data_IF_931425008672
#
_entry.id   IF_931425008672
#
_cell.length_a   1.000
_cell.length_b   1.000
_cell.length_c   1.000
_cell.angle_alpha   90.00
_cell.angle_beta   90.00
_cell.angle_gamma   90.00
#
_symmetry.space_group_name_H-M   'P 1'
#
loop_
_entity.id
_entity.type
_entity.pdbx_description
1 polymer ?
#
# COMPACT_ATOMS: atom_id res chain seq x y z
N UNK A 1 -4.79 -12.23 -11.18
CA UNK A 1 -4.03 -10.85 -11.54
C UNK A 1 -3.84 -10.15 -10.50
N UNK A 2 -2.65 -9.78 -10.00
CA UNK A 2 -1.93 -8.54 -9.30
C UNK A 2 -2.88 -7.13 -9.61
N UNK A 3 -3.17 -6.89 -7.98
CA UNK A 3 -3.41 -5.17 -8.27
C UNK A 3 -2.61 -4.19 -9.19
N UNK A 4 -3.19 -3.35 -10.05
CA UNK A 4 -1.87 -2.47 -10.35
C UNK A 4 -2.07 -1.21 -9.84
N UNK A 5 -1.42 -0.83 -9.01
CA UNK A 5 -0.80 0.18 -8.31
C UNK A 5 -0.28 1.45 -9.14
N UNK A 6 0.45 1.02 -10.32
CA UNK A 6 0.94 2.03 -10.99
C UNK A 6 1.13 1.37 -12.31
N UNK A 7 1.20 1.99 -13.87
CA UNK A 7 1.90 1.60 -14.73
C UNK A 7 2.86 1.97 -15.32
N UNK A 8 3.41 1.53 -16.28
CA UNK A 8 4.70 2.10 -17.31
C UNK A 8 4.16 3.19 -17.29
N UNK A 9 2.95 4.21 -17.56
CA UNK A 9 2.67 5.18 -17.76
C UNK A 9 3.13 6.39 -16.68
N UNK A 10 2.88 6.14 -15.35
CA UNK A 10 3.35 6.54 -14.44
C UNK A 10 4.79 6.57 -13.73
N UNK A 11 5.52 5.70 -14.70
CA UNK A 11 6.99 5.74 -14.19
C UNK A 11 7.95 6.78 -15.10
N UNK A 12 6.68 6.93 -16.50
CA UNK A 12 7.56 7.87 -17.33
C UNK A 12 7.18 9.63 -17.15
N UNK A 13 6.06 9.46 -16.15
CA UNK A 13 5.22 10.64 -15.44
C UNK A 13 6.36 11.64 -14.73
N UNK A 14 6.85 10.92 -14.28
CA UNK A 14 7.89 11.64 -12.96
C UNK A 14 9.45 11.42 -13.61
N UNK A 15 9.45 12.54 -14.35
CA UNK A 15 10.71 13.23 -14.66
C UNK A 15 12.21 12.55 -14.43
N UNK A 16 12.16 11.21 -14.86
CA UNK A 16 14.11 10.37 -14.94
C UNK A 16 14.24 11.31 -16.25
N UNK A 17 15.89 11.36 -16.37
CA UNK A 17 15.94 11.28 -17.81
C UNK A 17 16.24 9.66 -18.16
N UNK A 18 15.53 10.18 -19.76
CA UNK A 18 15.59 9.08 -20.65
C UNK A 18 16.76 7.57 -20.29
N UNK A 19 18.13 8.76 -20.18
CA UNK A 19 19.18 8.14 -19.49
C UNK A 19 19.24 7.05 -18.22
N UNK A 20 18.71 7.58 -17.81
CA UNK A 20 18.31 6.94 -16.16
C UNK A 20 17.85 5.34 -16.98
N UNK A 21 16.88 5.40 -17.80
CA UNK A 21 16.32 3.93 -18.14
C UNK A 21 16.51 3.56 -19.68
N UNK A 22 17.33 4.67 -20.32
CA UNK A 22 17.46 3.90 -21.54
C UNK A 22 17.94 2.98 -22.66
N UNK A 23 18.64 2.12 -21.76
CA UNK A 23 18.99 0.73 -22.06
C UNK A 23 17.99 -0.26 -22.09
N UNK A 24 17.10 -0.06 -21.03
CA UNK A 24 15.76 -1.41 -20.73
C UNK A 24 15.04 -1.26 -21.92
N UNK A 25 15.02 -2.30 -22.58
CA UNK A 25 13.28 -2.42 -23.57
C UNK A 25 11.98 -2.44 -22.16
N UNK A 26 11.08 -2.14 -23.50
CA UNK A 26 9.59 -2.03 -22.78
C UNK A 26 9.48 -3.39 -22.61
N UNK A 27 9.94 -4.18 -22.84
CA UNK A 27 9.40 -5.52 -21.90
C UNK A 27 10.06 -5.82 -20.24
N UNK A 28 11.12 -5.39 -20.49
CA UNK A 28 11.87 -5.38 -19.24
C UNK A 28 11.29 -3.95 -18.64
N UNK A 29 11.12 -3.12 -18.68
CA UNK A 29 10.58 -2.00 -17.79
C UNK A 29 9.50 -2.83 -17.28
N UNK A 30 8.10 -2.96 -18.17
CA UNK A 30 7.22 -3.40 -17.91
C UNK A 30 7.56 -4.43 -16.58
N UNK A 31 8.25 -5.86 -16.75
CA UNK A 31 8.60 -6.95 -15.72
C UNK A 31 8.94 -6.25 -14.03
N UNK A 32 9.49 -4.83 -14.71
CA UNK A 32 10.18 -4.12 -13.43
C UNK A 32 9.01 -3.67 -13.02
N UNK A 33 7.86 -2.85 -13.54
CA UNK A 33 6.70 -2.03 -12.71
C UNK A 33 5.55 -3.57 -12.40
N UNK A 34 6.04 -4.61 -13.15
CA UNK A 34 4.51 -5.82 -12.86
C UNK A 34 5.38 -6.02 -11.31
N UNK A 35 6.39 -6.38 -10.76
CA UNK A 35 7.54 -6.56 -9.68
C UNK A 35 7.07 -5.93 -8.57
N UNK A 36 6.91 -4.55 -9.17
CA UNK A 36 6.35 -3.36 -7.94
C UNK A 36 5.12 -3.53 -7.73
N UNK A 37 4.15 -3.50 -8.63
CA UNK A 37 2.87 -3.84 -7.99
C UNK A 37 2.84 -5.20 -7.02
N UNK A 38 3.13 -5.96 -7.23
CA UNK A 38 3.05 -7.49 -7.01
C UNK A 38 3.94 -7.33 -5.17
N UNK A 39 5.15 -6.85 -4.87
CA UNK A 39 5.79 -6.30 -3.87
C UNK A 39 5.23 -5.62 -2.97
N UNK A 40 4.67 -3.82 -3.71
CA UNK A 40 3.46 -3.30 -3.01
C UNK A 40 1.99 -4.10 -2.22
N UNK A 41 1.44 -4.79 -3.48
CA UNK A 41 0.59 -5.80 -3.02
C UNK A 41 0.68 -6.59 -1.70
N UNK A 42 1.80 -7.05 -1.58
CA UNK A 42 2.22 -7.99 -0.54
C UNK A 42 2.44 -7.36 0.53
N UNK A 43 3.16 -6.25 0.70
CA UNK A 43 3.09 -5.58 2.16
C UNK A 43 2.12 -4.38 2.45
N UNK A 44 0.65 -4.78 1.24
CA UNK A 44 -0.06 -3.90 1.71
C UNK A 44 -1.30 -5.15 2.35
N UNK A 45 -1.35 -6.03 2.04
CA UNK A 45 -2.16 -7.67 2.01
C UNK A 45 -1.97 -7.41 3.70
N UNK A 46 -1.06 -6.95 4.92
CA UNK A 46 -0.77 -6.88 5.51
C UNK A 46 -1.95 -6.50 6.72
N UNK A 47 -2.19 -5.21 6.21
CA UNK A 47 -3.27 -4.01 6.52
C UNK A 47 -4.77 -4.35 5.60
N UNK A 48 -4.53 -4.77 4.25
CA UNK A 48 -5.26 -4.49 3.80
C UNK A 48 -5.94 -5.64 2.92
N UNK A 49 -6.38 -6.70 3.47
CA UNK A 49 -6.63 -8.15 3.07
C UNK A 49 -7.28 -8.10 1.69
N UNK A 50 -6.81 -8.71 0.54
CA UNK A 50 -7.62 -9.33 -0.94
C UNK A 50 -7.04 -7.93 -1.84
N UNK A 51 -6.31 -6.55 -1.10
CA UNK A 51 -5.81 -6.00 -2.41
C UNK A 51 -4.65 -6.31 -3.14
N UNK A 52 -4.15 -7.88 -3.03
CA UNK A 52 -3.21 -8.18 -3.53
C UNK A 52 -3.54 -8.92 -4.87
N UNK A 53 -5.11 -9.47 -4.59
CA UNK A 53 -5.72 -10.30 -5.37
C UNK A 53 -6.25 -10.04 -6.68
N UNK A 54 -5.78 -8.69 -6.94
CA UNK A 54 -6.40 -7.97 -8.35
C UNK A 54 -8.36 -7.54 -8.15
N UNK A 55 -8.26 -7.43 -6.73
CA UNK A 55 -9.74 -7.29 -6.93
C UNK A 55 -10.52 -6.13 -7.81
N UNK A 56 -11.18 -5.97 -8.05
CA UNK A 56 -12.41 -4.82 -8.60
C UNK A 56 -12.54 -4.27 -7.42
N UNK A 57 -12.63 -3.10 -7.14
CA UNK A 57 -13.35 -1.89 -6.17
C UNK A 57 -12.13 -1.36 -5.28
N UNK A 58 -11.17 -1.34 -5.63
CA UNK A 58 -10.14 -1.42 -4.62
C UNK A 58 -9.63 0.11 -5.00
N UNK A 59 -9.87 1.38 -4.44
CA UNK A 59 -8.92 2.91 -5.00
C UNK A 59 -8.48 3.04 -3.58
N UNK A 60 -7.14 4.03 -4.20
CA UNK A 60 -6.01 4.45 -3.44
C UNK A 60 -5.75 6.09 -4.08
N UNK A 61 -4.97 6.61 -3.32
CA UNK A 61 -4.31 7.70 -3.34
C UNK A 61 -3.31 7.99 -4.17
N UNK A 62 -3.12 8.87 -4.66
CA UNK A 62 -1.45 9.22 -5.54
C UNK A 62 -0.53 8.80 -4.76
N UNK A 63 -0.38 8.92 -3.69
CA UNK A 63 1.16 8.17 -2.95
C UNK A 63 1.41 6.97 -2.97
N UNK A 64 0.16 5.92 -3.10
CA UNK A 64 0.79 4.73 -2.98
C UNK A 64 0.83 4.43 -4.57
N UNK A 65 0.55 5.29 -5.85
CA UNK A 65 1.63 5.27 -6.64
C UNK A 65 2.67 5.39 -6.96
N UNK A 66 2.80 6.61 -6.53
CA UNK A 66 4.11 7.38 -6.29
C UNK A 66 5.42 6.41 -5.78
N UNK A 67 4.77 5.81 -4.36
CA UNK A 67 5.61 4.80 -3.56
C UNK A 67 5.76 3.25 -4.51
N UNK A 68 5.03 3.03 -5.10
CA UNK A 68 4.90 2.10 -6.32
C UNK A 68 6.09 1.88 -7.78
N UNK A 69 6.11 3.62 -7.93
CA UNK A 69 6.67 3.93 -9.04
C UNK A 69 8.34 3.87 -8.53
N UNK A 70 8.33 4.59 -7.05
CA UNK A 70 9.83 4.02 -6.66
C UNK A 70 10.37 2.58 -6.54
N UNK A 71 9.75 1.74 -6.05
CA UNK A 71 10.07 0.44 -6.26
C UNK A 71 10.49 -0.04 -7.38
N UNK A 72 9.46 0.05 -8.59
CA UNK A 72 9.72 -0.58 -10.09
C UNK A 72 10.96 0.48 -10.30
N UNK A 73 11.53 2.08 -10.38
CA UNK A 73 12.58 2.56 -10.42
C UNK A 73 13.76 2.14 -10.33
N UNK A 74 13.61 1.61 -8.89
CA UNK A 74 14.68 1.04 -8.11
C UNK A 74 14.93 -0.56 -8.46
N UNK A 75 13.84 -1.44 -9.31
CA UNK A 75 13.83 -2.77 -9.70
C UNK A 75 14.91 -2.35 -11.07
N UNK A 76 14.23 -1.25 -11.71
CA UNK A 76 15.25 -1.00 -13.50
C UNK A 76 16.44 -0.55 -13.12
N UNK A 77 16.70 0.48 -12.44
CA UNK A 77 18.48 0.37 -11.76
C UNK A 77 19.20 -0.43 -11.24
N UNK A 78 18.50 -1.83 -10.88
CA UNK A 78 19.70 -2.62 -10.53
C UNK A 78 19.50 -3.66 -11.59
N UNK A 79 18.28 -3.86 -12.62
CA UNK A 79 18.63 -4.51 -13.87
C UNK A 79 19.69 -3.98 -15.27
N UNK A 80 19.59 -2.65 -14.98
CA UNK A 80 20.43 -1.68 -15.98
C UNK A 80 21.63 -1.72 -15.16
N UNK A 81 21.88 -2.21 -13.89
CA UNK A 81 22.79 -1.17 -13.41
C UNK A 81 23.78 -0.15 -13.37
N UNK A 82 24.07 0.16 -12.24
CA UNK A 82 25.23 1.16 -11.99
C UNK A 82 25.98 2.14 -13.02
N UNK A 83 26.08 3.23 -13.40
CA UNK A 83 27.42 4.08 -14.08
C UNK A 83 27.42 5.31 -13.89
N UNK A 84 28.84 5.42 -13.93
CA UNK A 84 29.63 7.09 -13.47
C UNK A 84 28.56 7.78 -14.08
N UNK A 85 28.18 7.84 -15.26
CA UNK A 85 27.45 8.94 -15.52
C UNK A 85 26.46 9.42 -15.76
N UNK A 86 25.41 8.58 -14.58
CA UNK A 86 24.60 8.68 -14.23
C UNK A 86 24.40 8.38 -12.43
N UNK A 87 25.23 8.76 -11.86
CA UNK A 87 25.61 8.42 -10.21
C UNK A 87 24.67 9.40 -9.38
N UNK A 88 24.69 10.40 -9.97
CA UNK A 88 23.59 11.44 -9.77
C UNK A 88 22.18 11.48 -9.43
N UNK A 89 21.57 10.47 -10.81
CA UNK A 89 20.04 10.12 -10.52
C UNK A 89 20.03 8.69 -10.08
N UNK A 90 21.07 7.90 -10.15
CA UNK A 90 21.49 6.71 -9.53
C UNK A 90 20.61 6.77 -8.15
N UNK A 91 21.51 8.03 -7.46
CA UNK A 91 21.22 8.10 -5.75
C UNK A 91 19.89 8.80 -5.99
N UNK A 92 19.48 9.65 -6.43
CA UNK A 92 18.05 9.58 -6.45
C UNK A 92 17.13 8.79 -6.34
N UNK A 93 17.15 7.76 -7.18
CA UNK A 93 16.76 6.82 -7.25
C UNK A 93 16.37 5.24 -6.10
N UNK A 94 17.74 5.45 -5.67
CA UNK A 94 18.33 4.86 -4.17
C UNK A 94 17.19 5.75 -2.97
N UNK A 95 17.48 7.05 -2.76
CA UNK A 95 16.63 7.77 -1.61
C UNK A 95 15.04 7.78 -2.02
N UNK A 96 14.64 7.40 -2.98
CA UNK A 96 13.19 7.88 -2.89
C UNK A 96 12.79 6.06 -2.87
N UNK A 97 13.54 5.08 -3.25
CA UNK A 97 13.36 4.20 -2.74
C UNK A 97 13.29 3.62 -1.21
N UNK A 98 14.38 4.00 -0.59
CA UNK A 98 14.81 4.27 1.03
C UNK A 98 13.65 4.54 1.43
N UNK A 99 12.86 5.96 0.79
CA UNK A 99 11.39 6.74 1.64
C UNK A 99 10.53 5.66 1.60
N UNK A 100 10.25 5.32 0.19
CA UNK A 100 9.36 4.24 -0.18
C UNK A 100 8.85 3.32 1.17
N UNK A 101 10.67 2.14 0.79
CA UNK A 101 10.47 1.18 2.16
C UNK A 101 9.74 1.64 3.30
N UNK A 102 10.58 2.60 4.04
CA UNK A 102 10.20 3.59 4.87
C UNK A 102 8.71 3.86 5.18
N UNK A 103 7.51 4.41 4.19
CA UNK A 103 6.54 4.57 4.08
C UNK A 103 5.41 3.13 4.43
N UNK A 104 6.16 2.10 3.12
CA UNK A 104 5.22 0.97 3.93
C UNK A 104 5.46 0.41 4.73
N UNK A 105 6.53 0.46 5.36
CA UNK A 105 6.61 -0.12 7.18
C UNK A 105 6.21 0.59 7.74
N UNK A 106 5.35 2.07 7.53
CA UNK A 106 4.63 2.81 8.70
C UNK A 106 3.01 2.49 8.22
N UNK A 107 2.68 2.16 6.79
CA UNK A 107 1.72 1.35 6.36
C UNK A 107 1.26 0.01 7.64
N UNK A 108 2.29 -0.62 7.76
CA UNK A 108 2.51 -1.76 8.28
C UNK A 108 2.25 -1.83 9.48
N UNK A 109 2.82 -0.85 10.18
CA UNK A 109 3.07 -0.66 11.92
C UNK A 109 1.71 0.13 12.32
N UNK A 110 0.80 0.68 11.40
CA UNK A 110 -0.03 1.27 11.23
C UNK A 110 -0.01 2.76 11.69
N UNK A 111 1.19 3.38 11.54
CA UNK A 111 1.52 5.07 11.91
C UNK A 111 1.50 5.70 10.42
N UNK A 112 1.15 4.89 9.93
CA UNK A 112 0.68 5.60 8.20
C UNK A 112 -0.84 5.03 8.06
N UNK A 113 -1.93 6.13 7.64
CA UNK A 113 -2.69 6.00 7.25
C UNK A 113 -3.30 6.59 5.71
N UNK A 114 -2.97 5.79 4.78
CA UNK A 114 -3.19 5.92 3.62
C UNK A 114 -4.26 5.34 3.07
N UNK A 115 -5.40 6.57 2.05
CA UNK A 115 -6.61 7.06 1.56
C UNK A 115 -6.53 5.46 0.90
N UNK A 116 -6.66 4.19 1.17
CA UNK A 116 -7.05 3.30 0.29
C UNK A 116 -8.22 2.42 0.90
N UNK A 117 -9.36 2.73 -0.44
CA UNK A 117 -10.88 1.91 0.26
C UNK A 117 -11.14 1.55 -0.70
N UNK A 118 -12.18 0.30 -0.42
CA UNK A 118 -12.60 -0.81 -1.34
C UNK A 118 -12.53 -1.94 -0.67
N UNK A 119 -12.65 -3.13 -1.89
CA UNK A 119 -12.63 -4.43 -1.74
C UNK A 119 -14.12 -5.31 -0.65
N UNK A 120 -14.66 -5.04 -1.09
CA UNK A 120 -15.87 -5.67 -0.72
C UNK A 120 -15.64 -7.22 -1.05
N UNK A 121 -14.94 -7.87 -0.09
CA UNK A 121 -14.74 -9.08 0.36
C UNK A 121 -16.48 -9.40 0.33
N UNK A 122 -17.12 -9.81 -0.60
CA UNK A 122 -18.79 -10.95 0.06
C UNK A 122 -18.33 -11.03 1.12
N UNK A 123 -18.72 -10.31 2.21
CA UNK A 123 -19.00 -10.74 4.06
C UNK A 123 -17.75 -10.19 5.00
N UNK A 124 -17.23 -9.42 4.26
CA UNK A 124 -16.49 -8.79 5.20
C UNK A 124 -17.27 -7.77 5.87
N UNK A 125 -17.91 -8.26 7.27
CA UNK A 125 -18.30 -6.95 8.02
C UNK A 125 -17.05 -6.05 8.39
N UNK A 126 -17.38 -4.73 8.17
CA UNK A 126 -16.22 -3.86 8.72
C UNK A 126 -16.49 -4.24 9.75
N UNK A 127 -15.40 -4.35 10.09
CA UNK A 127 -14.99 -4.38 11.62
C UNK A 127 -13.92 -3.43 12.15
N UNK A 128 -15.01 -2.05 12.00
CA UNK A 128 -14.31 -1.35 12.69
C UNK A 128 -14.41 -1.56 14.08
N UNK A 129 -13.71 -0.87 15.10
CA UNK A 129 -13.39 -1.16 16.34
C UNK A 129 -14.50 -1.18 16.67
N UNK A 130 -15.19 -2.20 16.83
CA UNK A 130 -16.39 -3.13 17.31
C UNK A 130 -16.36 -2.91 19.13
N UNK A 131 -16.68 -1.27 19.72
CA UNK A 131 -16.82 -1.01 21.03
C UNK A 131 -17.87 -2.15 21.44
N UNK A 132 -18.11 -3.48 21.53
CA UNK A 132 -18.60 -4.15 22.00
C UNK A 132 -18.78 -3.06 23.51
N UNK A 133 -19.65 -2.12 23.71
CA UNK A 133 -20.46 -1.78 25.16
C UNK A 133 -21.24 -3.22 25.35
N UNK A 134 -20.65 -3.33 26.15
CA UNK A 134 -21.63 -5.07 26.66
C UNK A 134 -22.23 -4.30 27.99
N UNK A 135 -23.44 -4.15 27.43
CA UNK A 135 -24.52 -3.62 27.90
C UNK A 135 -25.26 -3.94 29.48
N UNK A 136 -23.83 -4.93 29.61
CA UNK A 136 -24.33 -5.43 31.13
C UNK A 136 -24.51 -5.04 32.11
N UNK A 137 -23.77 -3.92 32.36
CA UNK A 137 -23.39 -3.19 33.25
C UNK A 137 -24.67 -2.32 33.49
N UNK A 138 -25.66 -2.05 33.07
CA UNK A 138 -26.43 -0.91 33.16
C UNK A 138 -28.34 -1.64 33.71
N UNK A 139 -27.85 -3.15 33.58
CA UNK A 139 -29.50 -4.00 33.96
C UNK A 139 -29.18 -3.87 35.67
N UNK A 140 -28.65 -3.69 36.22
CA UNK A 140 -28.30 -4.00 37.81
C UNK A 140 -29.32 -2.69 38.68
N UNK A 141 -30.05 -2.16 37.83
CA UNK A 141 -31.52 -1.00 38.63
C UNK A 141 -32.68 -1.58 38.87
N UNK A 142 -33.04 -3.04 38.42
CA UNK A 142 -34.12 -3.71 38.76
C UNK A 142 -34.29 -4.45 39.81
N UNK A 143 -33.31 -4.43 40.50
CA UNK A 143 -33.10 -5.36 41.82
C UNK A 143 -33.48 -4.64 42.95
N UNK A 144 -33.79 -3.20 42.89
CA UNK A 144 -34.02 -2.12 44.39
C UNK A 144 -35.55 -2.20 44.82
N UNK A 145 -36.50 -2.74 43.86
CA UNK A 145 -37.94 -2.55 44.30
C UNK A 145 -38.78 -3.56 44.96
N UNK A 146 -38.30 -4.65 45.35
CA UNK A 146 -38.52 -5.78 46.01
C UNK A 146 -38.41 -5.84 47.75
N UNK A 147 -38.23 -4.84 48.38
CA UNK A 147 -38.12 -4.64 49.69
C UNK A 147 -38.94 -3.64 50.19
N UNK A 148 -39.79 -3.43 49.99
CA UNK A 148 -40.51 -2.58 50.56
C UNK A 148 -41.89 -3.93 51.23
N UNK A 149 -41.58 -4.13 51.91
CA UNK A 149 -42.67 -4.99 52.70
C UNK A 149 -42.86 -5.06 54.40
N UNK A 150 -43.60 -4.29 55.26
CA UNK A 150 -44.07 -4.52 56.33
C UNK A 150 -43.24 -3.31 57.07
#
# INVERSE_FOLDING_TARGET
MATAFATLADVALVGLPSSAIGTLSTAQQQACVDWANADAGARLAGRYPGINQGGAGWTWDYSVTGYVVALARKRMLDVRGRAPSTASADKLIDDLYAEAIAWFTGVQTQMIHPAITGGEAAGATSQGPVVSSSSTYWTNSGARAANRGI
#
